data_IF_537588060896
#
_entry.id   IF_537588060896
#
_cell.length_a   1.000
_cell.length_b   1.000
_cell.length_c   1.000
_cell.angle_alpha   90.00
_cell.angle_beta   90.00
_cell.angle_gamma   90.00
#
_symmetry.space_group_name_H-M   'P 1'
#
loop_
_entity.id
_entity.type
_entity.pdbx_description
1 polymer ?
#
# COMPACT_ATOMS: atom_id res chain seq x y z
N UNK A 1 55.34 43.66 9.13
CA UNK A 1 55.19 42.44 9.37
C UNK A 1 53.55 42.39 8.84
N UNK A 2 53.31 41.31 8.74
CA UNK A 2 52.03 41.20 7.69
C UNK A 2 51.04 40.28 8.84
N UNK A 3 49.87 40.49 9.52
CA UNK A 3 48.97 39.56 9.83
C UNK A 3 47.93 39.07 9.12
N UNK A 4 48.42 37.79 8.61
CA UNK A 4 47.37 37.08 7.69
C UNK A 4 46.29 37.10 8.27
N UNK A 5 44.81 37.17 8.10
CA UNK A 5 43.74 37.14 8.30
C UNK A 5 43.19 35.76 8.01
N UNK A 6 42.48 34.82 8.64
CA UNK A 6 42.11 33.69 8.98
C UNK A 6 40.57 33.66 9.39
N UNK A 7 39.40 33.73 8.24
CA UNK A 7 37.89 33.46 8.40
C UNK A 7 38.17 32.26 8.04
N UNK A 8 37.51 31.02 9.13
CA UNK A 8 36.90 30.28 8.28
C UNK A 8 35.30 30.26 8.37
N UNK A 9 35.03 30.03 7.16
CA UNK A 9 33.45 30.43 6.92
C UNK A 9 33.43 28.66 7.38
N UNK A 10 32.17 28.61 7.73
CA UNK A 10 31.76 27.12 8.19
C UNK A 10 30.48 27.20 6.98
N UNK A 11 30.82 26.17 6.10
CA UNK A 11 29.84 26.07 5.02
C UNK A 11 29.27 24.37 6.04
N UNK A 12 27.63 25.29 6.43
CA UNK A 12 26.43 24.35 6.67
C UNK A 12 26.16 23.85 5.35
N UNK A 13 26.72 22.55 5.42
CA UNK A 13 26.27 21.87 3.97
C UNK A 13 24.29 21.74 4.72
N UNK A 14 23.34 21.88 4.41
CA UNK A 14 22.17 21.69 4.54
C UNK A 14 21.64 20.80 3.48
N UNK A 15 21.58 19.31 3.96
CA UNK A 15 21.22 18.18 2.78
C UNK A 15 20.04 18.26 3.36
N UNK A 16 19.30 18.60 1.98
CA UNK A 16 17.78 18.42 1.91
C UNK A 16 17.54 17.37 2.14
N UNK A 17 17.13 16.86 2.85
CA UNK A 17 16.58 15.01 3.21
C UNK A 17 15.45 15.73 2.16
N UNK A 18 15.06 15.17 0.81
CA UNK A 18 14.10 14.63 0.07
C UNK A 18 13.58 13.00 0.93
N UNK A 19 12.89 13.20 1.96
CA UNK A 19 12.23 12.85 2.50
C UNK A 19 11.12 12.04 1.32
N UNK A 20 10.98 10.99 1.39
CA UNK A 20 9.74 10.30 0.24
C UNK A 20 8.45 10.53 0.56
N UNK A 21 8.30 11.80 0.22
CA UNK A 21 6.78 12.28 -0.02
C UNK A 21 6.11 10.94 -0.26
N UNK A 22 5.05 10.55 0.85
CA UNK A 22 4.57 8.92 1.12
C UNK A 22 4.35 8.58 -0.62
N UNK A 23 4.22 7.75 -1.57
CA UNK A 23 4.60 7.92 -2.89
C UNK A 23 3.07 7.73 -3.29
N UNK A 24 2.10 9.18 -3.97
CA UNK A 24 0.75 8.29 -4.30
C UNK A 24 1.20 7.26 -5.21
N UNK A 25 0.13 6.29 -5.88
CA UNK A 25 -0.07 5.41 -6.43
C UNK A 25 0.25 6.31 -7.73
N UNK A 26 0.36 5.13 -9.37
CA UNK A 26 0.75 5.78 -10.24
C UNK A 26 -0.81 6.73 -10.11
N UNK A 27 -0.74 7.41 -11.66
CA UNK A 27 -1.93 8.17 -12.08
C UNK A 27 -3.17 7.25 -12.40
N UNK A 28 -4.18 7.61 -11.86
CA UNK A 28 -5.40 6.77 -12.58
C UNK A 28 -5.27 5.14 -11.60
N UNK A 29 -4.22 4.82 -10.57
CA UNK A 29 -4.69 4.02 -9.98
C UNK A 29 -4.69 3.49 -8.67
N UNK A 30 -5.25 2.62 -8.15
CA UNK A 30 -4.95 2.32 -6.23
C UNK A 30 -4.01 1.90 -5.94
N UNK A 31 -3.79 1.70 -4.80
CA UNK A 31 -2.51 0.82 -3.89
C UNK A 31 -3.01 0.61 -3.16
N UNK A 32 -3.14 -1.19 -2.97
CA UNK A 32 -3.23 -1.97 -1.46
C UNK A 32 -2.08 -2.40 -0.97
N UNK A 33 -1.58 -2.07 0.16
CA UNK A 33 0.06 -1.95 0.86
C UNK A 33 -0.90 -3.30 1.41
N UNK A 34 0.23 -4.11 1.17
CA UNK A 34 0.10 -5.40 2.54
C UNK A 34 1.54 -5.79 3.29
N UNK A 35 1.66 -5.54 4.83
CA UNK A 35 2.53 -5.66 5.89
C UNK A 35 2.71 -7.18 6.19
N UNK A 36 3.18 -8.00 6.59
CA UNK A 36 3.13 -9.52 7.48
C UNK A 36 4.63 -9.36 7.84
N UNK A 37 4.31 -9.25 9.69
CA UNK A 37 5.61 -9.99 10.47
C UNK A 37 6.21 -10.79 10.39
N UNK A 38 6.18 -12.06 9.63
CA UNK A 38 6.73 -12.91 9.30
C UNK A 38 7.75 -12.66 7.59
N UNK A 39 7.55 -11.63 7.05
CA UNK A 39 7.61 -11.23 5.60
C UNK A 39 7.54 -12.22 4.93
N UNK A 40 6.69 -13.44 4.80
CA UNK A 40 6.30 -14.52 3.74
C UNK A 40 4.97 -14.22 3.13
N UNK A 41 5.49 -13.65 1.91
CA UNK A 41 4.39 -12.99 1.53
C UNK A 41 4.07 -14.05 0.07
N UNK A 42 4.77 -15.21 0.00
CA UNK A 42 4.77 -16.24 -1.21
C UNK A 42 3.46 -17.05 -0.97
N UNK A 43 2.95 -16.75 -2.26
CA UNK A 43 1.61 -16.90 -2.88
C UNK A 43 -0.14 -16.63 -2.08
N UNK A 44 0.59 -15.10 -1.51
CA UNK A 44 -0.34 -14.40 -1.16
C UNK A 44 -0.26 -13.24 -2.37
N UNK A 45 -1.75 -13.02 -2.83
CA UNK A 45 -2.80 -12.59 -3.83
C UNK A 45 -3.98 -12.25 -3.23
N UNK A 46 -4.03 -11.03 -4.42
CA UNK A 46 -5.61 -10.20 -3.70
C UNK A 46 -6.94 -10.57 -5.04
N UNK A 47 -8.14 -10.86 -4.64
CA UNK A 47 -9.05 -11.32 -5.24
C UNK A 47 -9.99 -10.04 -5.47
N UNK A 48 -10.12 -9.76 -6.66
CA UNK A 48 -10.77 -7.94 -6.70
C UNK A 48 -12.12 -8.29 -7.54
N UNK A 49 -13.33 -7.71 -7.02
CA UNK A 49 -14.47 -7.68 -8.16
C UNK A 49 -14.90 -6.28 -7.66
N UNK A 50 -15.70 -5.67 -9.07
CA UNK A 50 -16.25 -4.39 -9.02
C UNK A 50 -17.75 -4.64 -8.87
N UNK A 51 -18.42 -3.98 -8.31
CA UNK A 51 -20.19 -3.94 -7.48
C UNK A 51 -20.70 -4.39 -9.06
N UNK A 52 -21.86 -4.78 -8.95
CA UNK A 52 -22.48 -5.54 -7.55
C UNK A 52 -21.62 -6.77 -7.03
N UNK A 53 -21.00 -7.74 -7.91
CA UNK A 53 -20.43 -9.22 -7.59
C UNK A 53 -19.24 -9.27 -8.96
N UNK A 54 -18.92 -8.30 -9.79
CA UNK A 54 -18.29 -9.19 -11.10
C UNK A 54 -16.69 -9.32 -11.11
N UNK A 55 -15.88 -9.95 -11.09
CA UNK A 55 -14.32 -10.01 -10.66
C UNK A 55 -13.81 -9.60 -11.83
N UNK A 56 -12.60 -8.95 -11.63
CA UNK A 56 -12.14 -8.45 -12.88
C UNK A 56 -11.57 -9.32 -13.56
N UNK A 57 -11.28 -8.57 -15.10
CA UNK A 57 -10.53 -10.09 -15.87
C UNK A 57 -9.41 -10.41 -15.24
N UNK A 58 -9.23 -12.25 -15.54
CA UNK A 58 -8.21 -13.04 -15.47
C UNK A 58 -8.05 -13.47 -13.92
N UNK A 59 -8.75 -12.64 -12.61
CA UNK A 59 -8.65 -12.50 -11.42
C UNK A 59 -9.76 -13.47 -10.84
N UNK A 60 -9.17 -14.77 -10.60
CA UNK A 60 -10.45 -15.83 -10.14
C UNK A 60 -10.23 -16.35 -8.69
N UNK A 61 -10.67 -16.66 -8.20
CA UNK A 61 -10.22 -17.37 -6.63
C UNK A 61 -9.33 -18.19 -6.76
N UNK A 62 -8.38 -19.32 -7.34
CA UNK A 62 -7.73 -20.03 -7.58
C UNK A 62 -6.36 -19.30 -8.55
N UNK A 63 -7.12 -18.05 -8.68
CA UNK A 63 -5.49 -17.43 -9.65
C UNK A 63 -5.80 -15.99 -9.14
N UNK A 64 -5.50 -15.30 -8.12
CA UNK A 64 -5.43 -13.96 -7.24
C UNK A 64 -4.50 -13.15 -8.20
N UNK A 65 -4.61 -12.09 -8.17
CA UNK A 65 -3.70 -11.05 -8.30
C UNK A 65 -2.60 -11.01 -7.59
N UNK A 66 -1.29 -11.55 -8.12
CA UNK A 66 0.04 -11.58 -7.26
C UNK A 66 0.93 -9.94 -6.94
N UNK A 67 1.34 -9.73 -6.40
CA UNK A 67 1.80 -8.31 -6.34
C UNK A 67 2.55 -7.73 -7.40
N UNK A 68 2.31 -6.70 -7.48
CA UNK A 68 3.32 -5.47 -8.38
C UNK A 68 3.78 -5.38 -8.35
N UNK A 69 4.59 -5.13 -6.83
CA UNK A 69 5.75 -4.83 -6.53
C UNK A 69 5.86 -4.99 -4.50
N UNK A 70 7.32 -4.53 -4.26
CA UNK A 70 7.34 -4.31 -3.29
C UNK A 70 8.21 -3.03 -2.43
N UNK A 71 7.67 -2.19 -1.18
CA UNK A 71 8.30 -0.75 -0.71
C UNK A 71 8.69 -1.40 0.28
N UNK A 72 8.97 -0.34 1.62
CA UNK A 72 9.67 -0.82 3.08
C UNK A 72 8.64 -0.74 3.78
N UNK A 73 6.90 -0.54 3.75
CA UNK A 73 5.60 -1.76 4.32
C UNK A 73 5.39 -2.93 4.35
N UNK A 74 6.06 -3.43 3.03
CA UNK A 74 5.88 -4.62 2.19
C UNK A 74 5.82 -5.01 0.93
N UNK A 75 4.98 -5.83 0.36
CA UNK A 75 4.32 -5.81 -1.07
C UNK A 75 2.83 -4.86 -0.92
N UNK A 76 2.91 -4.84 -2.28
CA UNK A 76 1.64 -4.09 -2.94
C UNK A 76 1.18 -4.48 -4.14
N UNK A 77 -0.41 -3.95 -4.80
CA UNK A 77 -0.48 -4.36 -5.92
C UNK A 77 -1.04 -2.70 -6.39
N UNK A 78 -1.04 -2.74 -7.28
CA UNK A 78 -1.69 -1.52 -8.29
C UNK A 78 -2.55 -1.80 -9.18
N UNK A 79 -3.83 -1.36 -9.08
CA UNK A 79 -5.22 -2.11 -10.09
C UNK A 79 -5.21 -0.38 -10.79
N UNK A 80 -6.27 0.13 -12.14
CA UNK A 80 -6.41 0.52 -12.44
C UNK A 80 -8.11 0.72 -11.60
N UNK A 81 -7.99 2.59 -11.23
CA UNK A 81 -9.57 2.25 -10.30
C UNK A 81 -10.25 2.87 -11.66
N UNK A 82 -10.35 2.99 -12.77
CA UNK A 82 -11.33 2.52 -13.53
C UNK A 82 -11.65 1.47 -13.53
N UNK A 83 -11.69 0.38 -13.44
CA UNK A 83 -12.10 -0.84 -13.43
C UNK A 83 -12.96 -1.11 -12.31
N UNK A 84 -13.26 -0.03 -11.52
CA UNK A 84 -14.25 -0.38 -10.18
C UNK A 84 -15.50 0.83 -10.24
N UNK A 85 -14.98 1.71 -11.40
CA UNK A 85 -16.14 2.98 -11.41
C UNK A 85 -17.29 2.12 -11.52
N UNK A 86 -18.52 2.43 -11.50
CA UNK A 86 -19.92 2.45 -11.49
C UNK A 86 -20.56 3.58 -11.29
N UNK A 87 -21.07 4.28 -12.23
CA UNK A 87 -21.12 5.68 -12.63
C UNK A 87 -20.27 6.68 -11.84
N UNK A 88 -21.30 7.04 -11.04
CA UNK A 88 -20.22 8.14 -10.06
C UNK A 88 -19.40 7.59 -8.99
N UNK A 89 -19.53 6.49 -8.75
CA UNK A 89 -18.67 5.38 -7.56
C UNK A 89 -17.96 4.40 -8.25
N UNK A 90 -17.14 4.68 -7.26
CA UNK A 90 -15.37 3.71 -7.53
C UNK A 90 -15.59 2.58 -6.60
N UNK A 91 -16.51 2.13 -6.02
CA UNK A 91 -16.11 0.92 -4.97
C UNK A 91 -15.37 -0.48 -4.97
N UNK A 92 -14.10 -0.58 -4.19
CA UNK A 92 -12.80 -1.29 -4.78
C UNK A 92 -13.41 -2.29 -3.56
N UNK A 93 -13.53 -3.49 -4.29
CA UNK A 93 -13.94 -5.02 -3.23
C UNK A 93 -12.77 -5.55 -3.32
N UNK A 94 -12.29 -6.35 -2.22
CA UNK A 94 -11.44 -7.12 -2.42
C UNK A 94 -10.67 -8.04 -1.43
N UNK A 95 -10.17 -8.97 -1.56
CA UNK A 95 -9.77 -10.18 -0.30
C UNK A 95 -8.82 -10.32 -0.26
N UNK A 96 -7.63 -10.30 0.59
CA UNK A 96 -6.19 -10.38 0.28
C UNK A 96 -6.40 -12.30 0.36
N UNK A 97 -5.65 -13.42 0.14
CA UNK A 97 -5.67 -14.55 0.42
C UNK A 97 -4.75 -15.42 0.00
N UNK A 98 -3.81 -16.55 0.95
CA UNK A 98 -3.19 -17.68 -0.28
C UNK A 98 -4.04 -18.98 0.52
N UNK A 99 -4.68 -19.16 -1.21
CA UNK A 99 -5.48 -20.55 -1.40
C UNK A 99 -6.83 -20.15 -0.99
N UNK A 100 -7.62 -20.98 0.56
CA UNK A 100 -8.08 -20.63 1.30
C UNK A 100 -8.34 -19.94 2.50
N UNK A 101 -6.73 -19.92 2.60
CA UNK A 101 -6.27 -18.72 3.96
C UNK A 101 -6.78 -17.53 3.83
N UNK A 102 -7.82 -16.71 4.11
CA UNK A 102 -8.21 -14.93 4.49
C UNK A 102 -7.47 -14.41 5.05
N UNK A 103 -7.29 -12.82 4.55
CA UNK A 103 -6.97 -12.12 5.72
C UNK A 103 -8.07 -11.73 6.35
N UNK A 104 -7.53 -10.30 7.22
CA UNK A 104 -9.10 -9.50 7.88
C UNK A 104 -10.33 -10.26 8.36
N UNK A 105 -10.02 -10.90 8.96
CA UNK A 105 -10.74 -12.20 9.41
C UNK A 105 -11.72 -13.13 8.63
N UNK A 106 -11.28 -13.08 6.92
CA UNK A 106 -12.21 -13.65 5.99
C UNK A 106 -13.57 -12.96 5.91
N UNK A 107 -13.03 -11.98 5.90
CA UNK A 107 -14.38 -11.00 5.38
C UNK A 107 -14.37 -10.59 4.03
N UNK A 108 -15.12 -10.19 3.30
CA UNK A 108 -14.90 -9.06 1.90
C UNK A 108 -14.72 -7.88 2.28
N UNK A 109 -13.65 -7.54 1.85
CA UNK A 109 -13.15 -6.22 2.27
C UNK A 109 -13.86 -4.86 1.12
N UNK A 110 -13.86 -3.58 1.42
CA UNK A 110 -14.26 -2.45 0.13
C UNK A 110 -13.82 -0.96 0.77
N UNK A 111 -13.59 -0.26 -0.25
CA UNK A 111 -13.06 0.69 0.23
C UNK A 111 -13.50 2.08 -0.91
N UNK A 112 -13.39 3.41 -0.61
CA UNK A 112 -14.02 3.38 -1.63
C UNK A 112 -12.66 4.36 -2.39
N UNK A 113 -12.28 3.90 -3.56
CA UNK A 113 -11.25 4.58 -4.58
C UNK A 113 -11.10 6.11 -4.71
N UNK A 114 -12.27 6.44 -4.80
CA UNK A 114 -12.25 7.99 -4.69
C UNK A 114 -11.74 8.57 -3.81
N UNK A 115 -12.29 8.25 -2.58
CA UNK A 115 -12.24 8.89 -1.62
C UNK A 115 -10.02 8.44 -1.30
N UNK A 116 -9.76 7.27 -1.34
CA UNK A 116 -8.60 6.92 -0.98
C UNK A 116 -7.95 6.39 -1.82
N UNK A 117 -6.81 6.46 -2.79
CA UNK A 117 -6.19 6.04 -3.57
C UNK A 117 -4.99 4.93 -3.08
N UNK A 118 -4.56 5.25 -1.64
CA UNK A 118 -3.53 3.93 -0.87
C UNK A 118 -4.53 3.82 0.33
N UNK A 119 -4.68 1.97 0.58
CA UNK A 119 -4.73 1.62 1.91
C UNK A 119 -3.62 0.59 2.35
N UNK A 120 -3.31 0.85 3.55
CA UNK A 120 -2.55 -0.35 4.46
C UNK A 120 -3.89 -1.13 5.08
N UNK A 121 -2.66 -2.72 5.15
CA UNK A 121 -3.03 -3.93 5.76
C UNK A 121 -2.37 -3.91 6.14
N UNK A 122 -2.23 -5.07 7.74
CA UNK A 122 -1.74 -5.74 8.40
C UNK A 122 -2.15 -6.87 8.69
N UNK A 123 -0.96 -8.18 8.55
CA UNK A 123 -1.81 -9.34 8.45
C UNK A 123 -2.05 -9.51 10.25
N UNK A 124 -3.60 -10.36 10.44
CA UNK A 124 -4.01 -10.37 11.19
C UNK A 124 -4.66 -9.37 11.85
N UNK A 125 -4.81 -8.49 11.41
CA UNK A 125 -5.67 -7.10 11.39
C UNK A 125 -6.94 -7.39 11.06
N UNK A 126 -8.29 -6.23 11.17
CA UNK A 126 -9.22 -6.77 10.34
C UNK A 126 -9.31 -5.14 9.83
N UNK A 127 -8.10 -3.93 10.60
CA UNK A 127 -8.33 -2.46 10.35
C UNK A 127 -8.16 -2.65 8.81
N UNK A 128 -8.68 -1.40 7.96
CA UNK A 128 -8.16 -0.74 6.97
C UNK A 128 -7.52 0.25 7.38
N UNK A 129 -6.29 1.19 7.40
CA UNK A 129 -6.01 1.87 7.77
C UNK A 129 -5.31 2.93 6.51
N UNK A 130 -5.56 4.68 6.44
CA UNK A 130 -5.42 5.09 5.54
C UNK A 130 -4.12 5.95 5.08
N UNK A 131 -3.27 5.51 6.14
CA UNK A 131 -1.96 5.60 5.82
C UNK A 131 -0.61 5.08 6.54
N UNK A 132 0.53 4.76 6.14
CA UNK A 132 1.62 3.98 6.30
C UNK A 132 1.97 4.08 8.23
N UNK A 133 2.04 5.42 8.89
CA UNK A 133 2.43 5.68 9.88
C UNK A 133 0.98 4.73 11.16
N UNK A 134 -0.05 4.93 10.90
CA UNK A 134 -0.82 4.61 11.16
C UNK A 134 -1.28 3.12 11.59
N UNK A 135 -0.63 3.20 10.29
CA UNK A 135 -0.79 0.80 10.70
C UNK A 135 0.59 0.52 10.60
N UNK A 136 1.60 1.12 10.95
CA UNK A 136 2.38 0.87 11.78
C UNK A 136 2.44 1.26 13.21
N UNK A 137 2.42 2.13 13.78
CA UNK A 137 2.00 2.55 15.03
C UNK A 137 1.18 1.16 15.37
N UNK A 138 0.29 0.78 15.41
CA UNK A 138 -0.66 0.32 15.53
C UNK A 138 0.18 -1.38 15.95
N UNK A 139 0.72 -1.96 15.05
CA UNK A 139 1.64 -2.94 14.73
C UNK A 139 2.68 -3.39 14.57
N UNK A 140 3.63 -2.29 15.17
CA UNK A 140 4.78 -2.66 14.90
C UNK A 140 5.44 -4.01 15.19
N UNK A 141 6.18 -4.80 14.12
CA UNK A 141 6.37 -6.40 14.51
C UNK A 141 7.64 -6.32 15.32
N UNK A 142 7.21 -7.13 16.35
CA UNK A 142 7.74 -7.29 17.62
C UNK A 142 8.93 -8.35 16.98
N UNK A 143 10.56 -8.11 16.65
CA UNK A 143 11.38 -8.39 16.72
C UNK A 143 11.99 -9.41 17.37
#
# INVERSE_FOLDING_TARGET
MSLRSSLLKAFAVFALALAPLLAEPPAGKIEINYHRCDGNFAKWGVHLWKSPNMPLPDIEWPNPMMPTGKNDFGVFWHVDLEEFKTGSKAQVNYIIHKGDIKEQGAKDMAFDGNAHKAIWVVNNDRTIYYSKEEALKDHACKK
#
